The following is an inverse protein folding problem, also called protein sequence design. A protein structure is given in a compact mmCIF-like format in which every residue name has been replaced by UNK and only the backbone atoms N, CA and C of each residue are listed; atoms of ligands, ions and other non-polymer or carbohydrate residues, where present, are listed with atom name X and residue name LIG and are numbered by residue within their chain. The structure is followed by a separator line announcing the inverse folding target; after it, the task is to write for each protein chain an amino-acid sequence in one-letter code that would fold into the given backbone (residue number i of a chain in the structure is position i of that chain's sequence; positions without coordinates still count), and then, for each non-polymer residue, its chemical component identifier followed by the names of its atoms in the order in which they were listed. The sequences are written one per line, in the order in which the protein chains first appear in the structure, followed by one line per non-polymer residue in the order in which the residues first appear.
data_IF_234259383115
#
_entry.id   IF_234259383115
#
_cell.length_a   1.000
_cell.length_b   1.000
_cell.length_c   1.000
_cell.angle_alpha   90.00
_cell.angle_beta   90.00
_cell.angle_gamma   90.00
#
_symmetry.space_group_name_H-M   'P 1'
#
loop_
_entity.id
_entity.type
_entity.pdbx_description
1 polymer ?
#
# COMPACT_ATOMS: atom_id res chain seq x y z
N UNK A 1 25.38 -18.81 21.74
CA UNK A 1 25.23 -18.03 20.06
C UNK A 1 24.21 -17.49 19.97
N UNK A 2 23.87 -16.49 20.28
CA UNK A 2 22.38 -16.21 19.92
C UNK A 2 22.46 -15.55 17.95
N UNK A 3 21.75 -16.05 17.30
CA UNK A 3 21.95 -15.75 16.08
C UNK A 3 20.43 -14.71 16.07
N UNK A 4 21.42 -13.42 16.17
CA UNK A 4 20.23 -12.77 15.69
C UNK A 4 20.23 -12.65 14.09
N UNK A 5 18.78 -13.45 13.97
CA UNK A 5 18.32 -13.22 12.17
C UNK A 5 18.09 -11.63 12.40
N UNK A 6 18.97 -10.91 11.83
CA UNK A 6 18.57 -9.49 11.27
C UNK A 6 17.47 -9.91 10.32
N UNK A 7 16.46 -9.91 10.54
CA UNK A 7 15.46 -10.17 9.24
C UNK A 7 15.32 -8.61 8.23
N UNK A 8 16.38 -8.59 7.47
CA UNK A 8 16.52 -7.87 6.17
C UNK A 8 14.96 -8.46 5.91
N UNK A 9 14.12 -7.06 5.91
CA UNK A 9 12.72 -7.34 5.21
C UNK A 9 12.62 -7.85 4.28
N UNK A 10 11.80 -8.88 3.95
CA UNK A 10 11.71 -9.82 2.52
C UNK A 10 10.94 -9.10 1.79
N UNK A 11 10.76 -7.87 1.59
CA UNK A 11 10.32 -6.79 0.63
C UNK A 11 10.86 -7.19 -0.57
N UNK A 12 10.42 -6.72 -1.88
CA UNK A 12 11.64 -6.24 -3.04
C UNK A 12 10.48 -5.13 -3.85
N UNK A 13 9.83 -4.72 -3.36
CA UNK A 13 9.00 -3.32 -3.98
C UNK A 13 7.60 -3.04 -3.03
N UNK A 14 7.43 -2.11 -3.05
CA UNK A 14 6.36 -1.29 -3.09
C UNK A 14 5.42 -0.84 -4.28
N UNK A 15 3.84 -1.71 -4.01
CA UNK A 15 3.20 -1.21 -5.25
C UNK A 15 2.09 -0.05 -5.32
N UNK A 16 1.97 0.78 -5.85
CA UNK A 16 0.65 1.54 -6.05
C UNK A 16 -0.69 0.55 -6.66
N UNK A 17 -1.43 0.06 -5.94
CA UNK A 17 -2.61 -0.78 -6.47
C UNK A 17 -3.74 -0.04 -6.46
N UNK A 18 -4.57 -0.06 -7.61
CA UNK A 18 -6.46 0.18 -7.65
C UNK A 18 -7.06 -0.56 -6.89
N UNK A 19 -7.59 -0.60 -6.12
CA UNK A 19 -8.71 -1.67 -5.57
C UNK A 19 -10.38 -1.23 -5.49
N UNK A 20 -10.51 -2.25 -4.91
CA UNK A 20 -12.08 -1.86 -4.25
C UNK A 20 -12.18 -2.68 -3.11
N UNK A 21 -12.87 -1.82 -2.21
CA UNK A 21 -12.61 -2.37 -0.63
C UNK A 21 -14.28 -2.11 -0.73
N UNK A 22 -15.02 -3.37 0.04
CA UNK A 22 -16.04 -3.27 0.93
C UNK A 22 -15.98 -2.72 2.48
N UNK A 23 -16.66 -1.59 2.84
CA UNK A 23 -16.30 -1.19 3.92
C UNK A 23 -17.42 0.04 4.30
N UNK A 24 -17.60 0.77 5.50
CA UNK A 24 -17.79 1.61 6.11
C UNK A 24 -16.90 2.08 6.87
N UNK A 25 -16.69 3.55 6.95
CA UNK A 25 -16.03 4.11 8.12
C UNK A 25 -16.93 4.07 9.42
N UNK A 26 -16.62 3.78 10.84
CA UNK A 26 -17.28 4.35 11.97
C UNK A 26 -16.15 5.02 12.51
N UNK A 27 -16.05 6.28 13.34
CA UNK A 27 -15.78 6.40 14.43
C UNK A 27 -15.69 5.69 15.79
N UNK A 28 -15.06 5.28 16.57
CA UNK A 28 -14.59 4.89 17.80
C UNK A 28 -14.87 5.37 18.77
N UNK A 29 -14.62 4.66 20.07
CA UNK A 29 -15.39 5.65 21.47
C UNK A 29 -14.05 6.71 21.29
N UNK A 30 -12.99 6.89 20.88
CA UNK A 30 -11.56 7.38 20.61
C UNK A 30 -12.03 8.18 20.09
N UNK A 31 -13.18 8.38 19.21
CA UNK A 31 -13.13 9.41 17.45
C UNK A 31 -12.04 9.39 16.54
N UNK A 32 -11.74 8.09 16.72
CA UNK A 32 -10.53 7.31 15.98
C UNK A 32 -11.59 7.05 14.52
N UNK A 33 -10.97 7.17 13.38
CA UNK A 33 -11.66 6.76 11.64
C UNK A 33 -11.01 5.11 11.83
N UNK A 34 -12.31 4.39 12.09
CA UNK A 34 -11.91 3.19 11.68
C UNK A 34 -12.72 2.53 10.52
N UNK A 35 -11.89 1.69 9.53
CA UNK A 35 -12.78 1.02 8.53
C UNK A 35 -13.16 -0.51 8.75
N UNK A 36 -14.64 -0.30 8.71
CA UNK A 36 -15.41 -1.34 9.07
C UNK A 36 -15.78 -2.30 8.27
N UNK A 37 -15.34 -3.44 7.39
CA UNK A 37 -15.42 -4.11 6.13
C UNK A 37 -16.70 -4.63 6.22
N UNK A 38 -17.52 -4.24 4.80
CA UNK A 38 -18.49 -4.47 4.64
C UNK A 38 -19.04 -5.15 3.05
N UNK A 39 -20.50 -5.62 2.59
CA UNK A 39 -20.58 -5.80 1.20
C UNK A 39 -20.51 -4.47 0.53
N UNK A 40 -19.64 -3.85 -0.03
CA UNK A 40 -19.54 -2.77 -0.82
C UNK A 40 -18.68 -2.71 -1.45
N UNK A 41 -18.80 -1.62 -2.73
CA UNK A 41 -17.70 -1.69 -3.82
C UNK A 41 -16.83 -0.31 -4.10
N UNK A 42 -16.64 0.11 -2.95
CA UNK A 42 -16.06 1.19 -2.68
C UNK A 42 -14.16 1.40 -3.42
N UNK A 43 -14.22 2.43 -4.81
CA UNK A 43 -12.71 2.07 -5.58
C UNK A 43 -11.75 3.17 -4.74
N UNK A 44 -10.71 2.68 -4.01
CA UNK A 44 -9.41 2.95 -3.46
C UNK A 44 -8.05 2.80 -3.99
N UNK A 45 -7.15 3.41 -3.62
CA UNK A 45 -6.09 3.12 -3.66
C UNK A 45 -5.69 2.49 -2.82
N UNK A 46 -4.67 1.41 -2.47
CA UNK A 46 -4.02 0.46 -1.80
C UNK A 46 -2.13 0.42 -1.66
N UNK A 47 -1.30 0.80 -1.05
CA UNK A 47 -0.17 0.57 -0.97
C UNK A 47 0.58 -0.57 -0.45
N UNK A 48 0.88 -1.49 -1.14
CA UNK A 48 1.27 -3.10 -0.78
C UNK A 48 2.90 -3.36 -1.36
N UNK A 49 3.05 -3.61 0.34
CA UNK A 49 4.37 -4.32 0.13
C UNK A 49 4.64 -5.61 -0.40
N UNK A 50 5.31 -5.79 -1.63
CA UNK A 50 5.51 -7.31 -2.25
C UNK A 50 7.09 -7.91 -1.89
N UNK A 51 6.75 -8.87 -1.39
CA UNK A 51 7.95 -10.06 -1.15
C UNK A 51 8.95 -10.99 -2.59
N UNK A 52 9.53 -11.22 -2.16
CA UNK A 52 10.36 -12.16 -3.83
C UNK A 52 9.73 -13.41 -4.04
N UNK A 53 8.50 -13.70 -2.69
CA UNK A 53 8.02 -14.98 -3.04
C UNK A 53 6.01 -14.24 -3.47
N UNK A 54 6.34 -13.12 -3.73
CA UNK A 54 4.81 -12.48 -4.43
C UNK A 54 3.75 -12.78 -3.13
N UNK A 55 4.41 -12.87 -1.67
CA UNK A 55 3.13 -12.40 -0.57
C UNK A 55 2.86 -10.53 -0.45
N UNK A 56 1.79 -10.35 -0.43
CA UNK A 56 1.23 -9.14 -0.26
C UNK A 56 0.82 -8.62 0.79
N UNK A 57 1.65 -7.51 1.44
CA UNK A 57 1.32 -6.48 3.02
C UNK A 57 0.54 -5.15 2.32
N UNK A 58 -0.86 -5.00 2.86
CA UNK A 58 -1.42 -4.02 2.40
C UNK A 58 -0.35 -2.77 3.89
N UNK A 59 0.12 -1.36 3.30
CA UNK A 59 0.38 -0.85 4.10
C UNK A 59 0.45 0.63 4.14
N UNK A 60 -0.78 0.95 3.40
CA UNK A 60 -1.69 2.33 3.20
C UNK A 60 -2.72 1.95 2.53
N UNK A 61 -4.09 2.35 2.99
CA UNK A 61 -5.07 2.49 2.13
C UNK A 61 -5.44 4.52 1.75
N UNK A 62 -5.84 4.81 1.11
CA UNK A 62 -6.29 5.77 0.27
C UNK A 62 -7.75 6.13 0.16
N UNK A 63 -8.38 6.46 0.12
CA UNK A 63 -9.90 7.28 -0.14
C UNK A 63 -10.22 8.49 -0.36
N UNK A 64 -10.64 8.71 -1.87
CA UNK A 64 -10.52 9.67 -2.36
C UNK A 64 -9.27 10.99 -2.52
N UNK A 65 -8.63 10.56 -2.33
CA UNK A 65 -7.17 11.07 -2.37
C UNK A 65 -6.65 11.11 -3.59
N UNK A 66 -6.20 12.32 -4.22
CA UNK A 66 -5.79 12.65 -5.65
C UNK A 66 -4.67 11.65 -5.64
N UNK A 67 -4.29 10.68 -6.89
CA UNK A 67 -3.72 9.91 -7.12
C UNK A 67 -1.86 10.36 -6.85
N UNK A 68 -1.72 11.59 -7.20
CA UNK A 68 -0.48 12.50 -7.36
C UNK A 68 0.32 12.85 -5.71
N UNK A 69 -1.06 12.82 -4.96
CA UNK A 69 -0.63 12.66 -3.46
C UNK A 69 -0.56 11.53 -3.11
N UNK A 70 -0.97 10.40 -3.24
CA UNK A 70 -0.70 9.44 -3.22
C UNK A 70 0.68 8.52 -3.44
N UNK A 71 1.28 9.33 -5.21
CA UNK A 71 2.44 9.05 -5.44
C UNK A 71 3.67 9.51 -4.94
N UNK A 72 3.14 10.66 -4.14
CA UNK A 72 4.66 11.19 -3.33
C UNK A 72 4.41 10.68 -2.11
N UNK A 73 3.54 10.26 -1.51
CA UNK A 73 3.54 9.59 -0.03
C UNK A 73 4.26 8.05 -0.44
N UNK A 74 3.87 7.72 -1.34
CA UNK A 74 4.38 6.25 -1.45
C UNK A 74 5.98 6.01 -1.89
N UNK A 75 6.57 7.34 -2.67
CA UNK A 75 8.10 7.45 -2.59
C UNK A 75 8.66 7.49 -1.76
N UNK A 76 8.07 8.36 -0.70
CA UNK A 76 8.92 8.31 1.26
C UNK A 76 8.60 7.12 1.63
N UNK A 77 7.65 5.97 1.04
CA UNK A 77 7.43 5.22 1.65
C UNK A 77 8.37 4.21 1.37
N UNK A 78 8.62 3.56 0.10
CA UNK A 78 9.22 2.67 -0.48
C UNK A 78 10.61 3.03 0.00
N UNK A 79 11.15 4.75 0.10
CA UNK A 79 12.76 4.84 0.33
C UNK A 79 13.13 4.79 2.00
N UNK A 80 11.38 4.67 2.47
CA UNK A 80 12.11 3.92 3.66
C UNK A 80 11.95 3.08 4.62
N UNK A 81 11.23 2.19 3.35
CA UNK A 81 11.28 0.61 3.27
C UNK A 81 12.79 -0.01 2.47
N UNK A 82 13.85 0.53 1.66
CA UNK A 82 14.60 0.72 0.86
C UNK A 82 14.25 -0.32 -0.26
N UNK A 83 13.14 -0.12 -0.97
CA UNK A 83 12.61 -1.19 -2.09
C UNK A 83 12.21 -0.10 -3.14
N UNK A 84 11.88 -0.43 -4.66
CA UNK A 84 11.72 0.51 -5.31
C UNK A 84 10.23 0.30 -5.20
N UNK A 85 9.44 1.90 -5.76
CA UNK A 85 8.20 1.75 -6.01
C UNK A 85 7.51 1.41 -7.38
N UNK A 86 6.77 0.85 -7.99
CA UNK A 86 5.77 0.67 -8.84
C UNK A 86 4.22 1.11 -8.72
N UNK A 87 4.12 1.28 -9.70
CA UNK A 87 2.82 2.33 -10.10
C UNK A 87 2.30 1.45 -10.99
N UNK A 88 1.06 0.35 -10.59
CA UNK A 88 0.28 -0.38 -10.98
C UNK A 88 -0.73 0.57 -11.56
N UNK A 89 -1.27 1.71 -11.23
CA UNK A 89 -2.05 1.93 -11.55
C UNK A 89 -1.93 2.98 -13.53
N UNK A 90 -0.53 3.00 -13.69
CA UNK A 90 -0.26 3.62 -15.17
C UNK A 90 -0.88 1.97 -15.85
N UNK A 91 -0.91 2.74 -17.03
CA UNK A 91 -0.76 1.67 -18.56
C UNK A 91 0.23 0.90 -18.55
N UNK A 92 0.85 -0.10 -18.38
CA UNK A 92 1.42 -0.93 -18.39
C UNK A 92 3.13 -0.49 -19.68
N UNK A 93 2.84 0.34 -20.69
CA UNK A 93 3.77 1.09 -21.21
C UNK A 93 4.34 2.37 -20.62
N UNK A 94 4.02 2.65 -19.35
CA UNK A 94 4.04 3.77 -18.33
C UNK A 94 4.89 3.41 -17.32
N UNK A 95 4.93 1.74 -16.84
CA UNK A 95 5.53 1.17 -15.64
C UNK A 95 6.84 1.13 -15.51
N UNK A 96 7.64 1.60 -16.44
CA UNK A 96 9.17 0.80 -16.44
C UNK A 96 9.56 2.68 -16.00
N UNK A 97 8.99 3.94 -16.27
CA UNK A 97 9.46 5.13 -16.04
C UNK A 97 9.68 5.74 -15.02
N UNK A 98 9.01 5.09 -13.41
CA UNK A 98 9.36 5.42 -12.65
C UNK A 98 9.93 4.68 -11.18
#
# INVERSE_FOLDING_TARGET
MNEEIETVAPWVRLEIVSATIGGYFREDSKNDLMLVTTISDMPCIVLELVSANDNRTAVGIALSTPLAEIRESAIGLAESFGVPLADCTLPAARRAQI
#
